data_IF_349953464844
#
_entry.id   IF_349953464844
#
_cell.length_a   1.000
_cell.length_b   1.000
_cell.length_c   1.000
_cell.angle_alpha   90.00
_cell.angle_beta   90.00
_cell.angle_gamma   90.00
#
_symmetry.space_group_name_H-M   'P 1'
#
loop_
_entity.id
_entity.type
_entity.pdbx_description
1 polymer ?
#
# COMPACT_ATOMS: atom_id res chain seq x y z
N UNK A 1 -7.19 -13.62 -9.97
CA UNK A 1 -5.41 -14.26 -9.14
C UNK A 1 -4.74 -13.52 -9.52
N UNK A 2 -3.99 -12.52 -8.61
CA UNK A 2 -2.49 -11.65 -8.75
C UNK A 2 -1.58 -12.19 -9.38
N UNK A 3 -0.88 -11.63 -10.33
CA UNK A 3 0.22 -12.27 -11.18
C UNK A 3 1.22 -13.17 -10.33
N UNK A 4 1.32 -12.78 -9.22
CA UNK A 4 2.71 -13.07 -8.36
C UNK A 4 2.23 -13.56 -7.16
N UNK A 5 1.25 -13.63 -6.60
CA UNK A 5 0.28 -14.23 -5.60
C UNK A 5 0.62 -15.96 -5.14
N UNK A 6 1.25 -16.53 -6.42
CA UNK A 6 1.53 -18.10 -6.25
C UNK A 6 2.75 -18.15 -6.84
N UNK A 7 3.75 -16.93 -6.61
CA UNK A 7 5.23 -17.35 -6.72
C UNK A 7 5.68 -17.73 -5.57
N UNK A 8 6.53 -18.65 -5.70
CA UNK A 8 7.44 -19.01 -4.43
C UNK A 8 8.53 -17.82 -4.51
N UNK A 9 8.79 -17.21 -3.17
CA UNK A 9 9.70 -17.00 -3.05
C UNK A 9 10.71 -17.23 -2.14
N UNK A 10 12.02 -17.17 -2.02
CA UNK A 10 13.06 -17.13 -1.33
C UNK A 10 13.39 -15.79 -0.83
N UNK A 11 13.47 -16.06 1.08
CA UNK A 11 14.31 -15.20 1.76
C UNK A 11 15.48 -14.36 1.38
N UNK A 12 15.61 -13.26 1.47
CA UNK A 12 16.86 -12.66 1.11
C UNK A 12 17.93 -12.95 2.39
N UNK A 13 16.98 -12.86 3.40
CA UNK A 13 17.60 -12.99 5.04
C UNK A 13 18.19 -11.34 5.25
N UNK A 14 17.91 -10.65 4.24
CA UNK A 14 18.44 -9.54 4.67
C UNK A 14 17.84 -8.50 6.12
N UNK A 15 18.02 -7.89 7.19
CA UNK A 15 17.05 -6.93 8.03
C UNK A 15 16.35 -6.59 7.82
N UNK A 16 14.70 -6.27 8.63
CA UNK A 16 14.51 -5.01 8.29
C UNK A 16 14.39 -3.53 9.31
N UNK A 17 15.42 -2.80 8.38
CA UNK A 17 15.41 -1.40 8.79
C UNK A 17 14.67 -0.26 8.77
N UNK A 18 14.61 0.41 10.07
CA UNK A 18 14.13 1.76 9.96
C UNK A 18 14.27 2.22 8.80
N UNK A 19 13.17 3.30 8.76
CA UNK A 19 12.94 4.49 7.24
C UNK A 19 13.75 5.62 8.13
N UNK A 20 15.31 5.64 7.10
CA UNK A 20 16.02 7.40 7.98
C UNK A 20 15.20 8.00 6.89
N UNK A 21 15.28 9.45 7.28
CA UNK A 21 14.93 10.64 6.36
C UNK A 21 16.11 10.59 5.25
N UNK A 22 15.19 11.10 4.45
CA UNK A 22 14.48 12.10 4.00
C UNK A 22 13.38 11.60 4.06
N UNK A 23 13.10 10.36 4.41
CA UNK A 23 11.41 9.47 3.71
C UNK A 23 10.49 10.16 5.01
N UNK A 24 9.44 10.77 4.58
CA UNK A 24 8.27 10.88 5.26
C UNK A 24 7.38 9.71 6.15
N UNK A 25 7.35 9.77 7.17
CA UNK A 25 6.28 8.77 7.52
C UNK A 25 4.90 9.41 7.96
N UNK A 26 3.91 8.82 7.31
CA UNK A 26 2.36 9.26 7.75
C UNK A 26 1.98 8.90 8.73
N UNK A 27 2.03 9.74 9.76
CA UNK A 27 1.78 9.62 11.64
C UNK A 27 0.89 10.27 11.89
N UNK A 28 -0.12 9.85 12.57
CA UNK A 28 0.13 8.39 13.44
C UNK A 28 -0.43 7.34 12.12
N UNK A 29 0.24 6.20 12.28
CA UNK A 29 0.14 5.27 11.21
C UNK A 29 -1.36 4.71 11.39
N UNK A 30 -1.69 4.40 9.86
CA UNK A 30 -2.98 4.62 9.63
C UNK A 30 -3.56 3.09 10.35
N UNK A 31 -3.25 1.98 10.36
CA UNK A 31 -3.55 0.83 10.27
C UNK A 31 -3.62 0.45 11.83
N UNK A 32 -2.40 1.59 12.62
CA UNK A 32 -2.12 1.37 14.01
C UNK A 32 -3.52 2.22 14.45
N UNK A 33 -3.92 2.89 13.72
CA UNK A 33 -4.78 3.90 14.40
C UNK A 33 -5.96 3.38 14.44
N UNK A 34 -5.95 2.25 14.02
CA UNK A 34 -7.67 1.24 14.26
C UNK A 34 -7.21 0.74 14.28
N UNK A 35 -6.48 0.25 15.47
CA UNK A 35 -6.09 -0.85 16.44
C UNK A 35 -5.52 -2.58 15.85
N UNK A 36 -4.25 -1.89 14.52
CA UNK A 36 -3.94 -2.97 13.89
C UNK A 36 -2.61 -3.59 14.89
N UNK A 37 -2.67 -4.90 15.32
CA UNK A 37 -1.84 -5.65 16.39
C UNK A 37 -0.41 -5.51 15.82
N UNK A 38 0.25 -4.29 15.67
CA UNK A 38 1.66 -4.66 15.48
C UNK A 38 2.28 -5.00 16.44
N UNK A 39 1.78 -5.13 17.90
CA UNK A 39 2.77 -5.46 19.04
C UNK A 39 3.97 -4.49 19.62
N UNK A 40 4.22 -4.48 21.04
CA UNK A 40 4.99 -3.68 21.80
C UNK A 40 6.39 -3.83 20.66
N UNK A 41 6.73 -2.33 20.52
CA UNK A 41 8.47 -2.16 20.07
C UNK A 41 8.14 -2.58 18.19
N UNK A 42 7.25 -3.08 17.80
CA UNK A 42 7.12 -3.39 16.35
C UNK A 42 6.71 -2.03 15.55
N UNK A 43 7.81 -0.82 14.86
CA UNK A 43 7.58 0.12 13.93
C UNK A 43 7.17 -0.55 12.81
N UNK A 44 5.98 -0.13 12.07
CA UNK A 44 5.56 -0.75 10.97
C UNK A 44 6.59 0.14 9.86
N UNK A 45 6.82 1.26 9.81
CA UNK A 45 8.16 1.88 9.28
C UNK A 45 9.18 1.14 9.03
N UNK A 46 9.56 -0.03 8.70
CA UNK A 46 10.91 -0.98 8.45
C UNK A 46 10.55 -1.19 7.16
N UNK A 47 11.46 -1.75 6.51
CA UNK A 47 11.67 -2.41 4.94
C UNK A 47 13.37 -2.92 4.69
N UNK A 48 13.35 -4.08 4.31
CA UNK A 48 14.40 -4.97 4.08
C UNK A 48 15.42 -3.87 3.51
N UNK A 49 16.71 -4.01 3.72
CA UNK A 49 18.00 -2.91 3.92
C UNK A 49 18.23 -2.70 2.32
N UNK A 50 18.49 -3.82 1.57
CA UNK A 50 18.36 -3.60 0.12
C UNK A 50 16.95 -2.44 -0.59
N UNK A 51 15.73 -2.49 0.51
CA UNK A 51 14.69 -1.70 -0.11
C UNK A 51 15.04 -0.62 0.11
N UNK A 52 15.09 -0.36 1.15
CA UNK A 52 15.66 0.81 2.16
C UNK A 52 16.57 1.62 1.32
N UNK A 53 17.32 1.19 0.52
CA UNK A 53 18.96 1.58 -0.44
C UNK A 53 18.09 2.18 -1.79
N UNK A 54 17.47 1.09 -2.15
CA UNK A 54 16.18 1.49 -3.79
C UNK A 54 15.43 2.63 -3.13
N UNK A 55 14.84 2.77 -2.12
CA UNK A 55 13.93 3.72 -1.87
C UNK A 55 14.27 5.26 -1.85
N UNK A 56 16.09 5.37 -1.13
CA UNK A 56 16.43 6.27 -1.01
C UNK A 56 17.11 6.72 -2.81
N UNK A 57 17.44 5.81 -3.09
CA UNK A 57 18.18 6.69 -4.61
C UNK A 57 16.36 7.17 -5.42
N UNK A 58 15.24 5.85 -5.19
CA UNK A 58 14.46 6.87 -5.86
C UNK A 58 13.95 8.53 -5.65
N UNK A 59 14.52 8.58 -4.01
CA UNK A 59 13.75 9.71 -3.44
C UNK A 59 14.87 10.70 -4.11
N UNK A 60 15.97 10.24 -4.51
CA UNK A 60 17.51 10.99 -5.35
C UNK A 60 16.46 11.71 -6.23
N UNK A 61 15.97 10.60 -6.84
CA UNK A 61 15.39 10.80 -8.31
C UNK A 61 14.31 11.95 -8.21
N UNK A 62 13.88 11.74 -7.30
CA UNK A 62 11.99 12.63 -6.91
C UNK A 62 12.92 14.00 -6.76
N UNK A 63 13.48 13.99 -5.93
CA UNK A 63 14.19 14.90 -5.92
C UNK A 63 15.53 16.04 -6.77
N UNK A 64 15.69 15.25 -7.60
CA UNK A 64 16.49 15.89 -9.29
C UNK A 64 15.52 16.54 -9.85
N UNK A 65 14.48 15.96 -10.16
CA UNK A 65 12.95 16.07 -11.24
C UNK A 65 12.02 17.04 -10.62
N UNK A 66 11.76 17.19 -9.25
CA UNK A 66 10.89 17.74 -8.47
C UNK A 66 11.82 18.04 -6.94
N UNK A 67 11.91 19.22 -7.00
CA UNK A 67 13.07 19.56 -5.80
C UNK A 67 12.56 19.70 -4.51
N UNK A 68 11.30 19.94 -4.27
CA UNK A 68 10.03 20.41 -3.53
C UNK A 68 9.20 19.40 -2.85
N UNK A 69 9.73 17.88 -3.40
CA UNK A 69 8.72 16.93 -3.09
C UNK A 69 9.43 15.81 -2.68
N UNK A 70 9.11 15.09 -1.44
CA UNK A 70 9.33 13.56 -0.74
C UNK A 70 8.50 12.83 -0.95
N UNK A 71 8.57 11.56 -0.62
CA UNK A 71 8.31 10.44 -0.22
C UNK A 71 7.62 10.32 0.62
N UNK A 72 5.91 9.78 0.92
CA UNK A 72 5.44 10.14 2.24
C UNK A 72 5.18 8.48 2.12
N UNK A 73 5.38 7.86 3.44
CA UNK A 73 5.03 6.35 3.47
C UNK A 73 4.39 6.32 4.55
N UNK A 74 3.35 5.66 3.61
CA UNK A 74 1.89 5.15 4.44
C UNK A 74 1.65 3.76 4.85
N UNK A 75 2.16 2.94 4.19
CA UNK A 75 2.65 1.44 5.26
C UNK A 75 3.50 0.58 4.30
N UNK A 76 4.63 -0.30 5.80
CA UNK A 76 5.78 -0.84 4.69
C UNK A 76 5.80 -1.86 5.20
N UNK A 77 6.77 -2.55 6.56
CA UNK A 77 6.24 -3.76 6.55
C UNK A 77 5.11 -4.15 7.69
N UNK A 78 3.92 -5.09 7.00
CA UNK A 78 2.94 -5.46 7.84
C UNK A 78 2.71 -6.98 8.32
N UNK A 79 3.06 -7.25 9.74
CA UNK A 79 3.00 -8.19 10.22
C UNK A 79 1.86 -9.06 9.88
N UNK A 80 1.97 -10.58 9.48
CA UNK A 80 0.37 -11.36 8.83
C UNK A 80 -0.58 -11.43 10.05
N UNK A 81 -0.27 -11.36 11.17
CA UNK A 81 -1.84 -10.93 11.97
C UNK A 81 -2.15 -9.37 11.70
N UNK A 82 -1.22 -8.70 11.28
CA UNK A 82 -2.00 -6.88 11.29
C UNK A 82 -2.33 -7.50 9.80
N UNK A 83 -2.13 -8.13 8.51
CA UNK A 83 -2.45 -8.84 7.61
C UNK A 83 -3.78 -9.17 8.21
N UNK A 84 -3.90 -10.01 8.70
CA UNK A 84 -4.98 -10.62 9.23
C UNK A 84 -6.35 -10.07 9.47
N UNK A 85 -5.89 -8.76 10.44
CA UNK A 85 -6.62 -8.15 11.23
C UNK A 85 -7.21 -7.05 10.00
N UNK A 86 -6.47 -6.33 9.05
CA UNK A 86 -6.90 -5.36 7.72
C UNK A 86 -8.00 -6.10 6.84
N UNK A 87 -7.79 -7.23 6.64
CA UNK A 87 -8.58 -8.01 5.98
C UNK A 87 -9.80 -8.06 6.38
N UNK A 88 -9.87 -8.69 7.41
CA UNK A 88 -11.14 -8.52 8.42
C UNK A 88 -11.65 -7.04 8.88
N UNK A 89 -10.91 -6.13 9.05
CA UNK A 89 -11.61 -4.66 9.14
C UNK A 89 -11.90 -4.18 8.02
N UNK A 90 -11.65 -4.70 7.01
CA UNK A 90 -12.11 -4.03 5.35
C UNK A 90 -13.44 -4.73 5.09
N UNK A 91 -13.56 -5.80 5.38
CA UNK A 91 -15.00 -6.84 5.26
C UNK A 91 -16.08 -6.27 6.12
N UNK A 92 -15.58 -6.36 7.30
CA UNK A 92 -16.07 -5.60 8.68
C UNK A 92 -16.79 -4.33 8.00
N UNK A 93 -16.33 -3.27 7.80
CA UNK A 93 -16.22 -1.92 6.81
C UNK A 93 -17.55 -1.90 6.16
N UNK A 94 -17.14 -2.81 4.71
CA UNK A 94 -18.22 -3.06 3.47
C UNK A 94 -19.47 -3.48 4.35
N UNK A 95 -19.43 -4.90 5.00
CA UNK A 95 -20.73 -5.16 5.51
C UNK A 95 -21.52 -3.83 6.33
N UNK A 96 -21.11 -3.69 7.06
CA UNK A 96 -21.33 -2.25 7.75
C UNK A 96 -22.19 -1.45 6.81
N UNK A 97 -21.31 -0.91 5.91
CA UNK A 97 -21.77 -0.23 5.14
C UNK A 97 -22.88 -0.36 4.01
N UNK A 98 -22.89 -1.64 3.55
CA UNK A 98 -24.08 -2.15 2.85
C UNK A 98 -25.19 -2.64 3.66
N UNK A 99 -25.63 -2.78 4.83
CA UNK A 99 -25.70 -3.82 6.02
C UNK A 99 -26.51 -4.65 5.97
N UNK A 100 -25.28 -5.79 5.67
CA UNK A 100 -25.02 -7.15 5.56
C UNK A 100 -24.43 -7.36 6.97
N UNK A 101 -25.13 -8.91 7.84
CA UNK A 101 -25.00 -9.08 9.26
C UNK A 101 -23.85 -10.42 8.65
N UNK A 102 -22.78 -10.75 8.86
CA UNK A 102 -21.76 -11.67 8.91
C UNK A 102 -22.15 -12.72 9.39
N UNK A 103 -23.29 -12.82 10.49
CA UNK A 103 -23.38 -13.87 11.22
C UNK A 103 -25.07 -14.30 10.62
N UNK A 104 -25.51 -14.07 9.51
CA UNK A 104 -26.97 -14.54 9.11
C UNK A 104 -26.88 -15.22 7.84
N UNK A 105 -26.94 -16.57 8.22
CA UNK A 105 -27.07 -17.12 7.61
C UNK A 105 -27.67 -16.97 6.03
N UNK A 106 -29.06 -16.11 6.10
CA UNK A 106 -29.70 -15.73 4.28
C UNK A 106 -28.78 -14.70 4.01
N UNK A 107 -27.57 -13.94 4.68
CA UNK A 107 -26.37 -13.27 3.58
C UNK A 107 -25.53 -13.84 3.26
N UNK A 108 -25.24 -15.32 3.42
CA UNK A 108 -23.71 -15.97 2.96
C UNK A 108 -23.42 -15.38 1.55
N UNK A 109 -24.13 -14.55 0.65
CA UNK A 109 -23.71 -14.55 -0.97
C UNK A 109 -23.31 -13.56 -1.04
N UNK A 110 -23.96 -12.68 -0.41
CA UNK A 110 -22.94 -11.47 -0.25
C UNK A 110 -21.91 -10.75 0.45
N UNK A 111 -21.56 -11.70 1.46
CA UNK A 111 -20.99 -11.75 3.04
C UNK A 111 -20.00 -12.48 1.40
N UNK A 112 -20.18 -13.45 0.64
CA UNK A 112 -19.17 -14.28 0.07
C UNK A 112 -18.27 -13.14 -0.96
N UNK A 113 -19.19 -12.25 -1.70
CA UNK A 113 -18.81 -11.03 -2.61
C UNK A 113 -18.29 -9.66 -2.01
N UNK A 114 -18.60 -9.53 -0.88
CA UNK A 114 -17.70 -8.32 -0.41
C UNK A 114 -16.27 -9.11 0.08
N UNK A 115 -16.34 -10.25 0.81
CA UNK A 115 -15.18 -11.19 0.81
C UNK A 115 -14.15 -11.30 -0.29
N UNK A 116 -14.70 -11.85 -1.57
CA UNK A 116 -14.01 -11.54 -2.87
C UNK A 116 -13.71 -10.44 -3.09
N UNK A 117 -14.43 -9.22 -3.50
CA UNK A 117 -14.11 -7.95 -3.72
C UNK A 117 -13.07 -7.65 -2.83
N UNK A 118 -12.59 -7.13 -1.42
CA UNK A 118 -12.06 -7.38 -0.51
C UNK A 118 -10.31 -8.09 -1.08
N UNK A 119 -10.75 -9.39 -1.45
CA UNK A 119 -9.49 -10.13 -1.60
C UNK A 119 -9.17 -9.61 -3.49
N UNK A 120 -9.55 -8.64 -3.61
CA UNK A 120 -9.21 -8.24 -5.01
C UNK A 120 -7.95 -7.07 -4.21
N UNK A 121 -7.79 -6.62 -3.12
CA UNK A 121 -7.54 -5.08 -2.81
C UNK A 121 -6.50 -5.60 -1.59
N UNK A 122 -6.43 -6.79 -0.68
CA UNK A 122 -5.68 -7.08 0.47
C UNK A 122 -5.56 -8.87 -0.26
N UNK A 123 -3.83 -8.60 0.03
CA UNK A 123 -3.18 -10.10 0.06
C UNK A 123 -3.72 -11.42 1.47
N UNK A 124 -4.39 -12.62 0.76
CA UNK A 124 -4.69 -13.50 1.80
C UNK A 124 -2.94 -13.24 3.09
N UNK A 125 -3.66 -13.73 4.08
CA UNK A 125 -3.06 -13.71 5.40
C UNK A 125 -1.82 -14.82 5.35
N UNK A 126 -1.21 -15.41 4.37
CA UNK A 126 -0.50 -16.59 4.41
C UNK A 126 0.06 -16.93 5.58
N UNK A 127 0.49 -17.86 5.87
CA UNK A 127 1.47 -18.37 7.06
C UNK A 127 2.60 -19.39 6.06
N UNK A 128 2.43 -19.72 4.43
CA UNK A 128 3.21 -19.52 3.84
C UNK A 128 4.23 -19.67 3.24
N UNK A 129 5.49 -19.89 3.78
CA UNK A 129 6.74 -18.62 4.01
C UNK A 129 7.42 -19.06 2.47
N UNK A 130 7.01 -19.28 1.63
CA UNK A 130 6.72 -19.37 0.05
C UNK A 130 6.25 -18.70 -0.19
N UNK A 131 5.21 -18.07 -0.07
CA UNK A 131 4.01 -17.23 -0.38
C UNK A 131 3.39 -16.42 0.54
N UNK A 132 3.91 -15.47 1.16
CA UNK A 132 3.97 -14.51 2.27
C UNK A 132 3.45 -13.26 1.23
N UNK A 133 2.14 -12.75 2.47
CA UNK A 133 1.96 -11.11 2.07
C UNK A 133 3.01 -10.41 1.32
N UNK A 134 2.81 -9.26 0.14
CA UNK A 134 3.92 -8.59 0.15
C UNK A 134 4.62 -7.83 0.77
N UNK A 135 4.02 -7.23 2.30
CA UNK A 135 4.35 -6.50 3.14
C UNK A 135 4.63 -7.30 4.19
N UNK A 136 4.41 -8.16 4.16
CA UNK A 136 4.84 -9.17 5.30
C UNK A 136 6.40 -9.79 4.88
N UNK A 137 6.96 -9.42 3.97
CA UNK A 137 8.11 -9.55 3.35
C UNK A 137 9.12 -8.54 3.81
N UNK A 138 8.89 -7.21 4.32
CA UNK A 138 9.59 -6.18 4.22
C UNK A 138 10.29 -5.32 2.55
N UNK A 139 9.50 -6.15 1.66
CA UNK A 139 9.52 -5.33 0.28
C UNK A 139 8.38 -5.12 -0.47
N UNK A 140 7.26 -4.77 0.09
CA UNK A 140 6.30 -3.65 -0.51
C UNK A 140 6.15 -2.64 0.57
N UNK A 141 5.68 -1.09 -0.33
CA UNK A 141 5.57 -0.22 0.47
C UNK A 141 4.52 0.40 -0.29
N UNK A 142 3.74 1.00 0.33
CA UNK A 142 2.77 1.87 0.13
C UNK A 142 2.70 3.34 0.42
N UNK A 143 2.98 4.19 -0.48
CA UNK A 143 3.56 5.81 -0.49
C UNK A 143 2.92 6.39 -1.69
N UNK A 144 2.78 7.75 -0.83
CA UNK A 144 2.64 9.01 -1.80
C UNK A 144 3.50 9.98 -1.96
N UNK A 145 3.01 11.27 -2.65
CA UNK A 145 4.04 12.43 -2.53
C UNK A 145 3.77 13.05 -1.60
N UNK A 146 4.23 13.92 -0.91
CA UNK A 146 4.88 15.01 -0.22
C UNK A 146 5.08 16.46 -0.39
N UNK A 147 4.89 17.73 0.21
CA UNK A 147 5.88 18.65 -0.40
C UNK A 147 6.90 19.18 0.39
N UNK A 148 7.95 19.83 0.99
CA UNK A 148 8.99 20.27 1.79
C UNK A 148 7.91 20.42 3.40
N UNK A 149 6.78 20.78 3.46
CA UNK A 149 6.31 21.17 4.44
C UNK A 149 5.78 19.96 5.01
N UNK A 150 5.63 18.88 4.69
CA UNK A 150 4.99 17.51 4.96
C UNK A 150 3.29 17.22 4.46
N UNK A 151 3.34 18.79 3.44
CA UNK A 151 1.59 18.56 2.85
C UNK A 151 1.72 17.56 1.89
N UNK A 152 1.05 16.25 2.12
CA UNK A 152 0.29 15.16 1.09
C UNK A 152 -0.10 15.55 -0.37
N UNK A 153 0.44 15.19 -1.24
CA UNK A 153 -0.56 15.68 -2.36
C UNK A 153 -2.16 14.92 -3.04
N UNK A 154 -2.78 15.70 -3.28
CA UNK A 154 -3.84 14.72 -4.05
C UNK A 154 -3.50 14.13 -5.45
N UNK A 155 -3.56 12.55 -5.21
CA UNK A 155 -3.50 12.18 -6.47
C UNK A 155 -4.68 11.21 -6.85
N UNK A 156 -5.64 12.00 -6.28
CA UNK A 156 -7.33 11.66 -6.82
C UNK A 156 -8.07 10.89 -6.56
N UNK A 157 -7.91 10.26 -4.81
CA UNK A 157 -8.16 9.72 -4.18
C UNK A 157 -7.87 9.23 -3.14
N UNK A 158 -7.99 9.23 -1.90
CA UNK A 158 -7.04 8.32 -0.84
C UNK A 158 -6.52 7.00 -1.08
N UNK A 159 -5.67 7.10 -0.13
CA UNK A 159 -3.96 5.83 -0.43
C UNK A 159 -5.17 4.66 0.53
N UNK A 160 -5.29 3.52 -0.52
CA UNK A 160 -6.18 2.66 0.09
C UNK A 160 -8.03 2.01 -0.99
N UNK A 161 -7.89 3.31 -1.26
CA UNK A 161 -9.42 3.66 -2.18
C UNK A 161 -9.21 1.81 -2.39
N UNK A 162 -10.78 1.83 -2.19
CA UNK A 162 -11.43 0.29 -3.35
C UNK A 162 -12.12 0.84 -4.26
N UNK A 163 -12.18 0.76 -5.78
CA UNK A 163 -12.56 0.87 -6.86
C UNK A 163 -11.50 1.24 -7.80
N UNK A 164 -12.63 1.80 -9.03
CA UNK A 164 -11.72 1.68 -10.36
C UNK A 164 -10.57 3.13 -10.21
N UNK A 165 -10.78 4.20 -9.08
CA UNK A 165 -10.60 5.40 -9.22
C UNK A 165 -8.64 4.75 -8.68
N UNK A 166 -8.18 3.48 -7.85
CA UNK A 166 -6.90 2.88 -7.34
C UNK A 166 -6.54 2.57 -8.25
N UNK A 167 -7.23 1.96 -9.67
CA UNK A 167 -6.29 1.49 -11.04
C UNK A 167 -4.98 2.45 -11.11
N UNK A 168 -4.38 2.19 -11.81
CA UNK A 168 -3.04 3.66 -11.96
C UNK A 168 -3.17 4.27 -13.17
N UNK A 169 -3.94 3.82 -14.46
CA UNK A 169 -4.35 4.57 -15.19
C UNK A 169 -5.37 5.33 -15.48
N UNK A 170 -6.22 5.31 -14.29
CA UNK A 170 -7.77 5.49 -14.13
C UNK A 170 -7.73 6.55 -14.44
N UNK A 171 -6.89 8.28 -14.21
CA UNK A 171 -6.66 9.40 -15.01
C UNK A 171 -5.90 9.46 -16.05
N UNK A 172 -5.77 8.55 -16.91
CA UNK A 172 -5.06 9.25 -18.03
C UNK A 172 -5.44 9.65 -19.37
N UNK A 173 -6.74 9.29 -19.10
CA UNK A 173 -7.71 9.94 -20.68
C UNK A 173 -8.48 11.04 -19.98
N UNK A 174 -8.20 11.65 -18.57
CA UNK A 174 -8.83 12.70 -18.00
C UNK A 174 -8.69 14.10 -19.53
N UNK A 175 -10.00 14.59 -19.27
CA UNK A 175 -10.30 16.53 -19.40
C UNK A 175 -10.20 17.24 -18.90
N UNK A 176 -10.65 17.19 -17.45
CA UNK A 176 -10.37 17.94 -16.38
C UNK A 176 -8.65 18.22 -16.02
N UNK A 177 -8.65 19.37 -16.02
CA UNK A 177 -7.38 20.07 -15.71
C UNK A 177 -6.59 19.45 -13.98
N UNK A 178 -7.49 19.22 -13.31
CA UNK A 178 -7.59 18.67 -11.82
C UNK A 178 -7.27 17.01 -11.92
N UNK A 179 -7.51 16.34 -12.43
CA UNK A 179 -7.63 15.09 -13.33
C UNK A 179 -6.58 14.71 -13.90
N UNK A 180 -5.89 15.75 -14.75
CA UNK A 180 -4.90 15.61 -15.29
C UNK A 180 -3.26 15.85 -14.49
N UNK A 181 -4.00 16.87 -13.65
CA UNK A 181 -2.73 17.03 -12.76
C UNK A 181 -2.17 15.55 -11.53
N UNK A 182 -3.39 14.71 -11.04
CA UNK A 182 -3.40 13.77 -10.91
C UNK A 182 -2.81 12.73 -11.51
N UNK A 183 -2.94 12.48 -12.93
CA UNK A 183 -2.42 11.45 -13.69
C UNK A 183 -0.60 11.88 -13.75
N UNK A 184 -0.38 12.97 -13.85
CA UNK A 184 1.11 13.52 -14.03
C UNK A 184 1.49 13.59 -12.58
N UNK A 185 1.21 13.88 -11.40
CA UNK A 185 1.96 13.04 -10.49
C UNK A 185 1.91 11.41 -10.00
N UNK A 186 0.78 10.46 -10.25
CA UNK A 186 1.28 9.46 -10.80
C UNK A 186 2.32 8.83 -11.27
N UNK A 187 2.27 9.48 -12.59
CA UNK A 187 3.20 8.99 -13.26
C UNK A 187 4.76 9.37 -13.06
N UNK A 188 4.54 10.71 -12.39
CA UNK A 188 5.92 11.18 -11.64
C UNK A 188 6.12 10.46 -10.80
N UNK A 189 5.48 9.60 -10.24
CA UNK A 189 5.82 9.03 -8.76
C UNK A 189 6.14 7.48 -9.33
N UNK A 190 5.26 6.55 -10.37
CA UNK A 190 5.83 5.40 -11.43
C UNK A 190 7.23 5.64 -11.47
N UNK A 191 7.45 6.85 -12.41
CA UNK A 191 8.82 6.82 -13.09
C UNK A 191 10.16 6.75 -12.22
N UNK A 192 9.97 7.64 -11.29
CA UNK A 192 11.07 7.57 -10.26
C UNK A 192 11.08 6.01 -9.51
N UNK A 193 10.12 5.73 -8.93
CA UNK A 193 9.88 4.42 -8.51
C UNK A 193 11.03 2.87 -9.22
N UNK A 194 10.03 3.01 -10.20
CA UNK A 194 10.82 2.25 -11.76
C UNK A 194 12.05 2.88 -11.67
N UNK A 195 12.21 3.25 -11.84
CA UNK A 195 13.88 3.95 -11.85
C UNK A 195 15.01 3.17 -10.89
N UNK A 196 14.90 3.02 -9.73
CA UNK A 196 15.04 2.71 -8.75
C UNK A 196 14.92 0.96 -8.74
N UNK A 197 13.89 0.49 -9.67
CA UNK A 197 13.71 -1.26 -9.77
C UNK A 197 12.64 -1.65 -8.96
N UNK A 198 11.48 -0.48 -8.33
CA UNK A 198 10.74 -1.10 -7.96
C UNK A 198 9.54 -1.15 -9.14
N UNK A 199 8.35 -2.58 -9.01
CA UNK A 199 7.67 -2.72 -9.52
C UNK A 199 6.22 -2.24 -9.16
N UNK A 200 5.53 -1.42 -10.16
CA UNK A 200 4.01 -1.19 -9.46
C UNK A 200 3.74 -2.30 -9.78
N UNK A 201 2.22 -2.79 -8.30
CA UNK A 201 1.46 -3.24 -8.58
C UNK A 201 0.30 -3.34 -9.25
N UNK A 202 -0.02 -3.55 -10.17
CA UNK A 202 -0.46 -3.57 -11.83
C UNK A 202 -2.28 -3.73 -11.53
N UNK A 203 -2.71 -3.75 -10.37
CA UNK A 203 -4.00 -4.01 -10.58
C UNK A 203 -3.96 -3.05 -8.63
N UNK A 204 -5.22 -2.82 -8.74
CA UNK A 204 -5.67 -2.22 -7.17
C UNK A 204 -5.93 -3.17 -5.97
#
# INVERSE_FOLDING_TARGET
MRPWSDRPIQDCLEPLDHLPPPLFRIEPHPYASVGAPYGQNKDPFRLRSGVVSRLLEAQDQLRNRAPHLHFAIFDAWRPISVQAFMVNYTVDQLCRERGIDRDDPGQKADLHNVESEVGRFWAPPSRNPQTPPPHSTGAAVDLTLATDAGELLEMGGPIDAIGAVSEPDYFAKAFDPAEQLFHKRRELLRSVMASAGFAQYPHP
#
